data_IF_836009796355
#
_entry.id   IF_836009796355
#
_cell.length_a   1.000
_cell.length_b   1.000
_cell.length_c   1.000
_cell.angle_alpha   90.00
_cell.angle_beta   90.00
_cell.angle_gamma   90.00
#
_symmetry.space_group_name_H-M   'P 1'
#
loop_
_entity.id
_entity.type
_entity.pdbx_description
1 polymer ?
#
# COMPACT_ATOMS: atom_id res chain seq x y z
N UNK A 1 38.94 -3.03 -16.67
CA UNK A 1 38.21 -2.29 -15.56
C UNK A 1 38.38 -0.82 -14.93
N UNK A 2 37.75 -0.10 -15.25
CA UNK A 2 37.32 0.58 -14.97
C UNK A 2 36.06 1.02 -14.24
N UNK A 3 35.32 1.07 -13.05
CA UNK A 3 34.32 0.99 -12.44
C UNK A 3 33.42 2.24 -12.41
N UNK A 4 32.54 2.11 -13.22
CA UNK A 4 31.42 3.21 -13.02
C UNK A 4 30.72 2.78 -11.95
N UNK A 5 31.19 4.28 -10.79
CA UNK A 5 30.90 4.02 -9.66
C UNK A 5 29.84 5.19 -9.89
N UNK A 6 28.20 4.40 -9.66
CA UNK A 6 26.67 4.77 -9.39
C UNK A 6 27.42 5.49 -8.52
N UNK A 7 26.43 6.69 -8.26
CA UNK A 7 26.36 8.01 -6.91
C UNK A 7 25.39 6.62 -6.42
N UNK A 8 25.71 5.65 -5.46
CA UNK A 8 24.02 5.37 -4.24
C UNK A 8 23.64 6.18 -4.19
N UNK A 9 22.30 7.00 -4.89
CA UNK A 9 21.50 7.90 -4.36
C UNK A 9 20.73 7.99 -2.88
N UNK A 10 21.39 8.36 -1.68
CA UNK A 10 21.15 8.83 -0.46
C UNK A 10 19.87 9.13 -0.29
N UNK A 11 19.08 7.96 0.03
CA UNK A 11 17.47 8.37 1.09
C UNK A 11 16.84 9.83 0.76
N UNK A 12 16.91 9.68 -0.64
CA UNK A 12 14.92 10.57 -0.88
C UNK A 12 14.56 9.76 -0.46
N UNK A 13 13.71 9.93 0.16
CA UNK A 13 12.15 9.21 0.34
C UNK A 13 10.96 9.35 -0.48
N UNK A 14 10.78 8.31 -0.64
CA UNK A 14 10.39 8.19 -1.88
C UNK A 14 8.96 8.72 -1.93
N UNK A 15 8.35 9.83 -2.75
CA UNK A 15 7.17 10.80 -2.97
C UNK A 15 6.30 10.11 -1.64
N UNK A 16 5.28 10.73 -1.31
CA UNK A 16 4.33 10.38 -0.51
C UNK A 16 3.04 10.68 -1.51
N UNK A 17 1.85 9.34 -1.90
CA UNK A 17 1.05 9.69 -2.69
C UNK A 17 -0.12 9.15 -1.83
N UNK A 18 -1.34 9.93 -2.32
CA UNK A 18 -2.60 9.25 -2.31
C UNK A 18 -2.83 8.07 -3.01
N UNK A 19 -3.38 7.09 -2.66
CA UNK A 19 -3.86 6.00 -3.62
C UNK A 19 -4.97 5.44 -3.37
N UNK A 20 -6.34 5.48 -4.52
CA UNK A 20 -7.34 4.60 -4.30
C UNK A 20 -6.94 3.13 -4.52
N UNK A 21 -7.18 2.45 -3.81
CA UNK A 21 -7.34 0.82 -4.11
C UNK A 21 -9.20 0.39 -4.18
N UNK A 22 -9.49 0.24 -5.38
CA UNK A 22 -10.74 -0.35 -5.26
C UNK A 22 -11.17 -1.45 -5.49
N UNK A 23 -11.55 -2.17 -4.45
CA UNK A 23 -12.00 -3.60 -4.11
C UNK A 23 -11.40 -4.14 -2.96
N UNK A 24 -12.28 -4.91 -1.87
CA UNK A 24 -11.61 -5.36 -1.00
C UNK A 24 -11.61 -7.03 -1.16
N UNK A 25 -10.58 -7.59 -2.20
CA UNK A 25 -10.33 -8.78 -2.48
C UNK A 25 -8.79 -8.81 -1.78
N UNK A 26 -8.31 -10.33 -1.51
CA UNK A 26 -7.22 -10.39 -1.55
C UNK A 26 -5.73 -9.66 -2.10
N UNK A 27 -6.02 -9.36 -3.45
CA UNK A 27 -4.97 -8.62 -4.13
C UNK A 27 -4.79 -7.09 -3.77
N UNK A 28 -6.57 -6.51 -3.88
CA UNK A 28 -6.55 -4.94 -3.76
C UNK A 28 -6.29 -5.39 -1.88
N UNK A 29 -6.09 -6.12 -1.06
CA UNK A 29 -5.67 -5.77 0.45
C UNK A 29 -4.14 -6.21 0.52
N UNK A 30 -3.74 -6.94 -0.06
CA UNK A 30 -2.47 -6.89 -0.47
C UNK A 30 -1.66 -5.95 -1.30
N UNK A 31 -2.11 -5.18 -1.89
CA UNK A 31 -1.51 -3.70 -2.63
C UNK A 31 -1.76 -2.75 -1.61
N UNK A 32 -3.08 -2.66 -1.09
CA UNK A 32 -3.31 -1.88 0.42
C UNK A 32 -2.20 -1.79 1.41
N UNK A 33 -1.87 -2.80 1.78
CA UNK A 33 -0.88 -3.27 2.64
C UNK A 33 0.39 -2.66 2.47
N UNK A 34 0.86 -2.73 1.46
CA UNK A 34 2.40 -3.04 0.56
C UNK A 34 2.63 -1.22 0.50
N UNK A 35 1.26 -0.76 -0.26
CA UNK A 35 1.85 0.73 -0.54
C UNK A 35 1.60 1.73 1.29
N UNK A 36 0.77 0.79 1.72
CA UNK A 36 0.65 1.64 3.39
C UNK A 36 1.98 1.89 4.28
N UNK A 37 3.01 0.33 4.00
CA UNK A 37 4.08 -0.11 4.29
C UNK A 37 5.45 0.74 3.80
N UNK A 38 4.87 1.62 2.20
CA UNK A 38 5.58 2.54 1.99
C UNK A 38 5.31 4.08 2.31
N UNK A 39 4.41 4.07 3.13
CA UNK A 39 4.46 5.00 3.51
C UNK A 39 3.33 6.25 2.38
N UNK A 40 2.43 5.86 1.95
CA UNK A 40 1.57 6.45 1.10
C UNK A 40 0.36 6.33 1.71
N UNK A 41 -0.61 7.43 1.32
CA UNK A 41 -1.84 7.36 2.11
C UNK A 41 -2.83 6.53 1.14
N UNK A 42 -3.54 5.52 1.67
CA UNK A 42 -4.18 4.46 0.74
C UNK A 42 -5.64 4.60 1.37
N UNK A 43 -6.21 5.43 0.49
CA UNK A 43 -7.61 4.72 0.65
C UNK A 43 -8.28 3.58 0.11
N UNK A 44 -8.73 2.69 0.63
CA UNK A 44 -9.12 1.26 0.58
C UNK A 44 -10.67 1.08 0.90
N UNK A 45 -11.25 0.84 -0.62
CA UNK A 45 -12.50 1.17 -0.87
C UNK A 45 -13.32 -0.22 -0.67
N UNK A 46 -14.58 -0.30 -0.40
CA UNK A 46 -15.26 -1.52 -0.93
C UNK A 46 -16.65 -1.55 -0.96
N UNK A 47 -17.29 -2.34 -1.29
CA UNK A 47 -18.68 -1.99 -1.97
C UNK A 47 -19.55 -2.54 -0.52
N UNK A 48 -19.18 -3.71 0.23
CA UNK A 48 -19.90 -3.97 1.50
C UNK A 48 -19.55 -3.29 2.65
N UNK A 49 -20.55 -2.39 3.12
CA UNK A 49 -19.61 -1.66 4.80
C UNK A 49 -19.73 -2.48 6.25
N UNK A 50 -20.26 -3.30 6.03
CA UNK A 50 -19.82 -4.66 7.07
C UNK A 50 -18.23 -5.36 6.93
N UNK A 51 -18.20 -5.61 5.89
CA UNK A 51 -16.69 -5.82 5.49
C UNK A 51 -15.70 -4.54 5.95
N UNK A 52 -15.79 -3.62 5.25
CA UNK A 52 -15.11 -2.44 5.58
C UNK A 52 -15.08 -2.05 6.90
N UNK A 53 -15.85 -2.62 7.77
CA UNK A 53 -15.61 -2.22 9.66
C UNK A 53 -15.10 -3.75 10.17
N UNK A 54 -15.19 -4.67 9.28
CA UNK A 54 -14.79 -5.99 9.68
C UNK A 54 -13.04 -5.76 9.50
N UNK A 55 -12.87 -5.29 8.57
CA UNK A 55 -11.31 -5.49 8.03
C UNK A 55 -10.58 -4.27 8.64
N UNK A 56 -11.54 -2.96 9.11
CA UNK A 56 -11.24 -1.68 9.59
C UNK A 56 -10.93 -1.82 11.10
N UNK A 57 -11.62 -3.06 12.10
CA UNK A 57 -11.50 -3.46 13.36
C UNK A 57 -10.53 -4.01 13.45
N UNK A 58 -10.21 -5.35 12.80
CA UNK A 58 -9.39 -6.46 12.73
C UNK A 58 -8.24 -6.60 12.50
N UNK A 59 -8.16 -5.79 11.08
CA UNK A 59 -6.84 -5.42 10.19
C UNK A 59 -6.57 -6.87 9.15
N UNK A 60 -7.92 -7.92 9.19
CA UNK A 60 -7.98 -9.00 9.16
C UNK A 60 -9.02 -8.81 7.39
N UNK A 61 -8.97 -9.29 6.52
CA UNK A 61 -9.71 -9.71 4.93
C UNK A 61 -9.86 -11.17 5.10
N UNK A 62 -11.18 -12.23 5.80
CA UNK A 62 -11.60 -13.11 5.55
C UNK A 62 -12.06 -13.71 4.59
N UNK A 63 -11.87 -13.04 3.15
CA UNK A 63 -12.49 -13.31 1.83
C UNK A 63 -11.26 -14.08 1.08
#
# INVERSE_FOLDING_TARGET
MSEQSTPRNTEAAAPVHDVAVLGGGSFGTAMAKVLGENGHRVHFWMRGKAQAEEIRSTRINSR
#
